data_IF_398530778203
#
_entry.id   IF_398530778203
#
_cell.length_a   1.000
_cell.length_b   1.000
_cell.length_c   1.000
_cell.angle_alpha   90.00
_cell.angle_beta   90.00
_cell.angle_gamma   90.00
#
_symmetry.space_group_name_H-M   'P 1'
#
loop_
_entity.id
_entity.type
_entity.pdbx_description
1 polymer ?
#
# COMPACT_ATOMS: atom_id res chain seq x y z
N UNK A 1 -3.91 21.76 -1.58
CA UNK A 1 -2.32 21.23 -1.55
C UNK A 1 -1.62 19.63 -0.91
N UNK A 2 -1.12 19.55 -1.14
CA UNK A 2 -1.02 17.36 -0.60
C UNK A 2 0.29 17.79 0.07
N UNK A 3 -0.47 17.94 1.85
CA UNK A 3 1.32 18.01 2.36
C UNK A 3 2.19 17.22 2.43
N UNK A 4 1.77 15.74 2.25
CA UNK A 4 2.60 14.64 1.43
C UNK A 4 3.37 14.83 0.06
N UNK A 5 3.28 16.16 -0.63
CA UNK A 5 3.51 16.04 -2.09
C UNK A 5 5.29 17.08 -1.14
N UNK A 6 4.51 18.13 -0.49
CA UNK A 6 5.77 18.90 -0.37
C UNK A 6 6.87 18.62 0.75
N UNK A 7 6.54 17.19 1.84
CA UNK A 7 7.90 16.34 2.23
C UNK A 7 8.39 15.22 1.51
N UNK A 8 7.80 14.38 0.59
CA UNK A 8 8.01 13.30 -0.21
C UNK A 8 9.19 14.08 -1.27
N UNK A 9 9.97 13.37 -2.23
CA UNK A 9 11.18 13.97 -3.50
C UNK A 9 11.12 13.10 -4.48
N UNK A 10 11.07 13.76 -5.50
CA UNK A 10 11.19 13.48 -6.70
C UNK A 10 12.59 12.47 -7.00
N UNK A 11 13.46 12.78 -6.12
CA UNK A 11 15.06 12.56 -6.62
C UNK A 11 15.11 11.71 -5.27
N UNK A 12 15.04 11.47 -4.33
CA UNK A 12 15.32 10.75 -3.36
C UNK A 12 14.29 9.80 -2.18
N UNK A 13 14.68 8.80 -1.82
CA UNK A 13 13.74 7.93 -1.61
C UNK A 13 13.85 8.42 0.04
N UNK A 14 12.48 8.20 0.95
CA UNK A 14 12.73 8.72 2.00
C UNK A 14 12.00 7.47 2.93
N UNK A 15 12.48 7.06 4.20
CA UNK A 15 11.95 6.44 4.69
C UNK A 15 10.62 6.94 5.69
N UNK A 16 10.12 6.33 6.14
CA UNK A 16 8.72 6.39 6.75
C UNK A 16 8.84 7.67 8.05
N UNK A 17 9.86 6.96 8.61
CA UNK A 17 10.05 7.87 10.18
C UNK A 17 10.41 9.33 9.88
N UNK A 18 11.24 9.15 8.52
CA UNK A 18 11.52 10.65 8.46
C UNK A 18 10.64 11.56 7.99
N UNK A 19 10.05 10.90 7.03
CA UNK A 19 8.70 11.42 6.14
C UNK A 19 7.83 12.14 7.50
N UNK A 20 7.60 11.04 8.56
CA UNK A 20 6.52 11.73 9.76
C UNK A 20 7.18 12.74 10.39
N UNK A 21 8.71 12.67 10.59
CA UNK A 21 9.05 13.53 11.41
C UNK A 21 9.40 15.08 10.75
N UNK A 22 9.26 15.38 9.70
CA UNK A 22 9.20 16.14 8.73
C UNK A 22 7.68 17.26 9.02
N UNK A 23 6.79 16.07 9.02
CA UNK A 23 5.19 16.56 9.02
C UNK A 23 5.20 17.50 10.35
N UNK A 24 5.65 16.20 11.24
CA UNK A 24 5.22 17.01 12.67
C UNK A 24 6.42 18.33 12.74
N UNK A 25 7.74 18.69 11.83
CA UNK A 25 7.93 20.10 11.98
C UNK A 25 7.20 20.92 11.74
N UNK A 26 6.58 20.87 10.79
CA UNK A 26 5.53 21.59 9.81
C UNK A 26 4.03 21.80 10.65
N UNK A 27 3.87 20.96 11.89
CA UNK A 27 2.73 20.78 12.73
C UNK A 27 1.69 20.07 12.51
N UNK A 28 2.09 19.03 11.61
CA UNK A 28 1.09 18.20 11.42
C UNK A 28 1.72 16.16 11.84
N UNK A 29 0.88 16.31 12.80
CA UNK A 29 0.97 14.81 13.47
C UNK A 29 0.12 13.81 13.07
N UNK A 30 0.52 13.04 12.37
CA UNK A 30 -0.24 11.81 11.88
C UNK A 30 0.42 10.17 12.30
N UNK A 31 -0.17 9.14 12.46
CA UNK A 31 0.29 8.22 12.41
C UNK A 31 0.51 7.38 11.27
N UNK A 32 1.26 5.74 11.44
CA UNK A 32 1.96 5.19 10.24
C UNK A 32 0.35 4.66 9.92
N UNK A 33 -0.39 4.62 10.06
CA UNK A 33 -1.50 3.77 9.12
C UNK A 33 -2.33 4.94 8.58
N UNK A 34 -2.35 6.39 9.23
CA UNK A 34 -3.03 7.23 8.52
C UNK A 34 -2.15 7.36 7.18
N UNK A 35 -1.03 7.87 7.63
CA UNK A 35 0.25 8.09 6.62
C UNK A 35 -0.15 7.12 5.28
N UNK A 36 -0.36 5.59 5.50
CA UNK A 36 -0.55 4.85 4.68
C UNK A 36 -1.62 4.67 3.53
N UNK A 37 -2.69 5.32 4.67
CA UNK A 37 -3.81 5.74 4.10
C UNK A 37 -4.34 6.98 2.95
N UNK A 38 -2.83 8.24 3.34
CA UNK A 38 -2.79 9.21 2.42
C UNK A 38 -2.21 8.95 1.33
N UNK A 39 -1.20 7.79 1.13
CA UNK A 39 -0.47 7.48 0.08
C UNK A 39 -1.66 6.30 -1.14
N UNK A 40 -2.04 5.60 -0.23
CA UNK A 40 -3.24 4.85 -0.91
C UNK A 40 -4.25 5.74 -1.64
N UNK A 41 -4.66 6.69 -1.11
CA UNK A 41 -5.60 7.74 -1.51
C UNK A 41 -5.19 8.56 -2.57
N UNK A 42 -3.88 9.20 -2.53
CA UNK A 42 -3.42 9.72 -3.46
C UNK A 42 -3.15 8.94 -4.70
N UNK A 43 -2.61 7.56 -4.63
CA UNK A 43 -2.35 6.73 -5.76
C UNK A 43 -3.91 5.76 -6.44
N UNK A 44 -5.21 6.00 -5.36
CA UNK A 44 -6.25 5.57 -6.33
C UNK A 44 -6.93 7.09 -7.34
N UNK A 45 -6.06 8.64 -6.76
CA UNK A 45 -6.66 9.27 -7.60
C UNK A 45 -5.73 9.30 -8.56
N UNK A 46 -4.39 9.28 -8.57
CA UNK A 46 -3.49 8.92 -10.00
C UNK A 46 -4.10 8.19 -10.95
N UNK A 47 -4.97 7.03 -10.34
CA UNK A 47 -5.70 5.70 -11.12
C UNK A 47 -6.51 6.65 -11.87
N UNK A 48 -7.45 7.31 -11.14
CA UNK A 48 -8.37 8.15 -11.37
C UNK A 48 -8.48 8.85 -12.77
N UNK A 49 -7.10 9.49 -12.39
CA UNK A 49 -6.67 10.61 -13.14
C UNK A 49 -6.90 11.88 -12.86
N UNK A 50 -6.91 12.02 -10.93
CA UNK A 50 -6.96 13.08 -10.78
C UNK A 50 -5.91 14.10 -10.37
N UNK A 51 -5.03 13.25 -10.14
CA UNK A 51 -3.52 13.90 -9.72
C UNK A 51 -2.87 13.15 -10.77
N UNK A 52 -1.52 13.48 -10.96
CA UNK A 52 -0.48 13.36 -12.29
C UNK A 52 0.85 12.51 -11.66
N UNK A 53 0.68 12.86 -10.45
CA UNK A 53 2.01 11.81 -10.15
C UNK A 53 1.49 11.07 -8.74
N UNK A 54 2.23 9.76 -8.57
CA UNK A 54 2.46 8.49 -8.36
C UNK A 54 3.24 8.32 -6.61
N UNK A 55 3.05 7.74 -5.79
CA UNK A 55 3.85 7.43 -4.47
C UNK A 55 4.48 6.32 -4.93
N UNK A 56 5.43 5.84 -5.31
CA UNK A 56 6.50 5.07 -5.32
C UNK A 56 6.82 4.67 -3.59
N UNK A 57 6.27 3.45 -3.63
CA UNK A 57 7.14 2.74 -2.28
C UNK A 57 8.22 1.36 -2.43
N UNK A 58 9.10 1.25 -1.83
CA UNK A 58 10.18 0.34 -1.75
C UNK A 58 10.87 0.12 -0.90
N UNK A 59 11.66 -0.74 -0.51
CA UNK A 59 12.38 -1.32 1.07
C UNK A 59 13.08 0.25 0.67
N UNK A 60 13.64 1.46 -0.17
CA UNK A 60 14.75 2.06 0.42
C UNK A 60 13.14 3.37 1.11
N UNK A 61 12.07 3.03 0.89
CA UNK A 61 11.41 4.08 1.62
C UNK A 61 10.39 4.48 0.72
N UNK A 62 9.65 5.73 0.46
CA UNK A 62 8.59 6.55 -0.28
C UNK A 62 9.81 7.41 -1.45
N UNK A 63 8.93 8.01 -2.32
CA UNK A 63 9.28 8.41 -3.45
C UNK A 63 8.25 9.31 -4.18
N UNK A 64 7.60 10.46 -4.76
CA UNK A 64 7.33 11.07 -5.72
C UNK A 64 7.75 10.68 -6.77
N UNK A 65 6.90 9.78 -7.98
CA UNK A 65 7.59 9.85 -9.79
C UNK A 65 6.31 9.92 -10.50
N UNK A 66 7.10 10.69 -11.59
CA UNK A 66 6.06 10.58 -12.88
C UNK A 66 6.72 9.33 -14.08
N UNK A 67 7.72 8.84 -13.44
CA UNK A 67 7.95 7.54 -14.40
C UNK A 67 7.70 6.42 -14.12
N UNK A 68 6.72 5.90 -15.07
CA UNK A 68 6.43 5.27 -15.71
C UNK A 68 6.86 3.47 -15.29
N UNK A 69 8.29 4.04 -15.40
CA UNK A 69 9.17 2.44 -14.87
C UNK A 69 8.91 1.92 -13.82
N UNK A 70 8.94 3.21 -12.73
CA UNK A 70 8.60 3.43 -11.26
C UNK A 70 7.37 3.05 -11.43
N UNK A 71 7.03 3.38 -11.44
CA UNK A 71 5.53 3.07 -11.31
C UNK A 71 5.19 1.77 -11.83
N UNK A 72 5.61 1.12 -12.72
CA UNK A 72 5.39 -0.14 -12.80
C UNK A 72 5.80 -1.46 -12.03
N UNK A 73 7.03 -0.95 -11.45
CA UNK A 73 7.55 -1.85 -10.45
C UNK A 73 6.92 -1.66 -9.55
N UNK A 74 6.58 -0.45 -8.66
CA UNK A 74 5.51 -0.63 -7.64
C UNK A 74 3.85 -1.22 -7.93
N UNK A 75 3.59 -0.97 -8.89
CA UNK A 75 2.53 -1.72 -9.71
C UNK A 75 2.47 -3.51 -9.27
N UNK A 76 3.76 -3.90 -9.96
CA UNK A 76 4.07 -5.56 -10.45
C UNK A 76 4.47 -5.70 -8.64
N UNK A 77 4.96 -5.26 -7.52
CA UNK A 77 5.09 -5.48 -6.20
C UNK A 77 3.49 -5.54 -5.41
N UNK A 78 2.74 -4.74 -5.70
CA UNK A 78 1.39 -5.14 -4.95
C UNK A 78 0.77 -6.03 -5.60
N UNK A 79 0.11 -6.24 -6.89
CA UNK A 79 0.11 -7.63 -7.62
C UNK A 79 0.51 -8.85 -7.03
N UNK A 80 1.86 -8.95 -6.78
CA UNK A 80 2.36 -10.20 -6.38
C UNK A 80 2.03 -10.03 -4.91
N UNK A 81 1.85 -9.29 -4.04
CA UNK A 81 0.98 -9.44 -2.64
C UNK A 81 -0.10 -9.40 -2.90
N UNK A 82 -0.69 -9.24 -3.51
CA UNK A 82 -2.48 -9.66 -3.69
C UNK A 82 -2.55 -11.08 -4.26
N UNK A 83 -1.74 -11.76 -4.83
CA UNK A 83 -2.16 -12.68 -5.50
C UNK A 83 -1.60 -13.96 -4.55
N UNK A 84 -0.27 -13.41 -3.76
CA UNK A 84 -0.23 -14.29 -2.16
C UNK A 84 -0.98 -14.21 -1.50
N UNK A 85 -1.68 -12.92 -1.15
CA UNK A 85 -3.08 -12.75 -0.18
C UNK A 85 -4.02 -13.63 -0.80
N UNK A 86 -4.25 -13.81 -1.90
CA UNK A 86 -5.89 -14.57 -2.10
C UNK A 86 -5.55 -15.87 -2.34
N UNK A 87 -4.01 -16.31 -2.71
CA UNK A 87 -3.71 -17.60 -2.41
C UNK A 87 -4.09 -18.42 -1.09
N UNK A 88 -3.92 -17.52 -0.23
CA UNK A 88 -3.78 -17.67 1.39
C UNK A 88 -5.46 -18.13 1.55
N UNK A 89 -6.03 -16.87 1.26
CA UNK A 89 -7.65 -17.03 1.50
C UNK A 89 -8.31 -18.37 0.86
N UNK A 90 -8.27 -18.62 -0.46
CA UNK A 90 -8.23 -19.53 -0.95
C UNK A 90 -8.23 -20.88 -0.14
N UNK A 91 -6.91 -21.01 0.68
CA UNK A 91 -6.43 -22.24 1.46
C UNK A 91 -7.28 -22.57 2.77
N UNK A 92 -7.31 -21.47 2.95
CA UNK A 92 -8.28 -21.24 4.42
C UNK A 92 -9.96 -21.41 4.05
N UNK A 93 -10.37 -21.12 2.99
CA UNK A 93 -11.26 -21.52 2.43
C UNK A 93 -11.80 -23.28 2.56
N UNK A 94 -10.70 -23.75 1.65
CA UNK A 94 -10.59 -25.16 1.23
C UNK A 94 -10.71 -26.21 2.74
N UNK A 95 -10.26 -25.16 3.69
CA UNK A 95 -9.55 -26.27 5.49
C UNK A 95 -11.14 -25.79 5.78
N UNK A 96 -11.72 -24.72 5.65
CA UNK A 96 -12.77 -24.40 6.47
C UNK A 96 -14.07 -25.50 6.42
N UNK A 97 -13.89 -25.47 4.55
CA UNK A 97 -15.03 -26.83 3.92
C UNK A 97 -14.80 -27.56 4.28
N UNK A 98 -13.66 -28.17 4.56
CA UNK A 98 -12.85 -29.71 4.99
C UNK A 98 -13.60 -30.05 6.00
N UNK A 99 -13.50 -28.84 7.17
CA UNK A 99 -13.89 -29.26 8.33
C UNK A 99 -14.83 -29.24 8.79
N UNK A 100 -15.94 -28.62 7.84
CA UNK A 100 -17.54 -28.25 8.19
C UNK A 100 -17.98 -29.85 7.64
N UNK A 101 -17.76 -30.50 6.38
CA UNK A 101 -17.75 -31.28 5.96
C UNK A 101 -17.37 -32.74 7.02
N UNK A 102 -16.56 -32.85 7.65
CA UNK A 102 -15.87 -33.44 8.25
C UNK A 102 -17.06 -33.57 10.01
N UNK A 103 -17.28 -32.18 10.02
CA UNK A 103 -18.21 -32.64 11.35
C UNK A 103 -19.61 -33.23 11.34
N UNK A 104 -20.38 -32.66 9.49
CA UNK A 104 -21.77 -32.34 9.36
C UNK A 104 -21.59 -34.50 9.33
N UNK A 105 -20.42 -35.39 8.58
CA UNK A 105 -20.02 -36.68 8.47
C UNK A 105 -20.31 -37.27 10.55
N UNK A 106 -20.21 -36.23 10.87
CA UNK A 106 -19.65 -37.03 12.62
C UNK A 106 -21.31 -36.98 12.97
N UNK A 107 -21.98 -36.15 12.65
CA UNK A 107 -23.20 -35.62 12.98
C UNK A 107 -24.67 -36.90 12.48
N UNK A 108 -24.13 -37.84 11.54
CA UNK A 108 -25.07 -38.72 10.51
C UNK A 108 -24.69 -40.03 11.21
#
# INVERSE_FOLDING_TARGET
>A
MDELYNVLSLKKWKKKKEILSELKSQGIVIGERDFRKRVEKNNQMYGDGVTDYYIAHSSKGYKITFDWEEVELSIKDKRKRALTMLAECSKCERQFQRRNNLKMEDLI
#
